data_IF_165425099255
#
_entry.id   IF_165425099255
#
_cell.length_a   1.000
_cell.length_b   1.000
_cell.length_c   1.000
_cell.angle_alpha   90.00
_cell.angle_beta   90.00
_cell.angle_gamma   90.00
#
_symmetry.space_group_name_H-M   'P 1'
#
loop_
_entity.id
_entity.type
_entity.pdbx_description
1 polymer ?
#
# COMPACT_ATOMS: atom_id res chain seq x y z
N UNK A 1 -14.44 15.85 7.41
CA UNK A 1 -13.08 15.15 7.80
C UNK A 1 -13.25 13.84 8.10
N UNK A 2 -14.20 12.88 8.90
CA UNK A 2 -14.65 12.04 8.89
C UNK A 2 -15.06 10.74 7.85
N UNK A 3 -15.65 11.20 7.05
CA UNK A 3 -15.99 10.40 5.45
C UNK A 3 -14.69 9.88 4.84
N UNK A 4 -13.86 11.14 4.75
CA UNK A 4 -12.42 10.11 4.15
C UNK A 4 -12.05 9.54 4.98
N UNK A 5 -11.77 9.30 6.48
CA UNK A 5 -11.02 7.74 7.27
C UNK A 5 -12.43 7.01 7.02
N UNK A 6 -13.44 6.90 7.26
CA UNK A 6 -14.36 5.68 6.62
C UNK A 6 -14.27 5.08 5.00
N UNK A 7 -14.04 6.13 4.01
CA UNK A 7 -13.73 5.79 2.91
C UNK A 7 -12.89 5.23 2.78
N UNK A 8 -11.32 5.27 3.38
CA UNK A 8 -9.89 4.34 3.19
C UNK A 8 -10.13 3.26 3.95
N UNK A 9 -10.78 3.70 5.07
CA UNK A 9 -10.72 1.82 6.23
C UNK A 9 -11.97 1.28 5.14
N UNK A 10 -12.39 1.42 5.02
CA UNK A 10 -13.08 0.46 3.60
C UNK A 10 -12.64 0.09 2.60
N UNK A 11 -11.90 0.96 1.94
CA UNK A 11 -10.99 0.60 0.84
C UNK A 11 -9.49 -0.76 1.31
N UNK A 12 -9.07 -0.15 2.58
CA UNK A 12 -7.76 -0.86 3.27
C UNK A 12 -8.63 -2.24 3.33
N UNK A 13 -9.70 -2.74 3.42
CA UNK A 13 -10.44 -4.15 2.93
C UNK A 13 -10.50 -4.66 2.04
N UNK A 14 -10.56 -4.28 1.13
CA UNK A 14 -10.43 -4.57 -0.23
C UNK A 14 -8.90 -5.79 -0.28
N UNK A 15 -9.18 -7.03 -0.94
CA UNK A 15 -7.61 -7.79 -0.67
C UNK A 15 -6.62 -7.93 -1.91
N UNK A 16 -6.73 -6.20 -2.45
CA UNK A 16 -5.68 -5.88 -3.88
C UNK A 16 -5.42 -4.36 -3.50
N UNK A 17 -6.31 -3.22 -2.74
CA UNK A 17 -5.77 -2.08 -2.60
C UNK A 17 -5.92 -1.98 -1.22
N UNK A 18 -6.06 -2.99 -0.17
CA UNK A 18 -5.46 -2.79 1.16
C UNK A 18 -3.66 -3.00 1.66
N UNK A 19 -3.26 -4.05 0.83
CA UNK A 19 -1.85 -4.17 1.27
C UNK A 19 -1.16 -3.05 0.38
N UNK A 20 -1.36 -2.58 -0.59
CA UNK A 20 -0.73 -1.74 -1.58
C UNK A 20 -0.82 -0.14 -0.80
N UNK A 21 -1.63 0.39 -0.03
CA UNK A 21 -1.74 1.70 0.78
C UNK A 21 -1.27 1.25 2.17
N UNK A 22 -0.83 0.20 2.83
CA UNK A 22 0.09 -0.27 3.77
C UNK A 22 1.37 0.01 3.67
N UNK A 23 1.57 -0.98 1.74
CA UNK A 23 2.89 -0.47 1.67
C UNK A 23 3.66 1.08 1.39
N UNK A 24 2.95 1.72 0.36
CA UNK A 24 2.64 3.24 0.30
C UNK A 24 3.15 4.15 1.93
N UNK A 25 2.12 3.44 2.63
CA UNK A 25 2.31 4.31 4.26
C UNK A 25 3.47 3.90 4.93
N UNK A 26 4.15 2.94 4.46
CA UNK A 26 5.31 1.77 4.74
C UNK A 26 6.62 2.82 4.69
N UNK A 27 6.35 2.72 3.09
CA UNK A 27 7.61 3.91 2.15
C UNK A 27 7.44 4.93 2.90
N UNK A 28 6.79 6.04 2.93
CA UNK A 28 6.46 7.15 3.68
C UNK A 28 6.98 7.34 4.74
N UNK A 29 6.71 6.69 6.11
CA UNK A 29 7.45 6.49 6.82
C UNK A 29 8.53 6.23 6.61
N UNK A 30 9.15 5.28 6.39
CA UNK A 30 10.76 4.93 6.57
C UNK A 30 11.33 6.59 5.77
N UNK A 31 10.83 6.85 4.60
CA UNK A 31 11.74 7.97 3.88
C UNK A 31 11.79 9.29 4.39
N UNK A 32 10.50 10.04 5.47
CA UNK A 32 10.56 11.24 6.14
C UNK A 32 11.16 10.56 7.43
N UNK A 33 11.55 9.44 7.92
CA UNK A 33 12.62 9.09 9.19
C UNK A 33 13.73 9.06 8.72
N UNK A 34 14.14 8.65 7.75
CA UNK A 34 15.21 8.50 7.39
C UNK A 34 15.85 9.82 6.77
N UNK A 35 14.88 10.71 5.57
CA UNK A 35 15.56 12.02 5.95
C UNK A 35 15.75 12.94 7.00
N UNK A 36 14.84 12.64 7.72
CA UNK A 36 14.79 13.39 8.98
C UNK A 36 16.22 12.90 9.92
N UNK A 37 16.33 11.55 9.88
CA UNK A 37 17.62 11.42 10.69
C UNK A 37 18.55 11.97 10.08
N UNK A 38 19.00 11.96 8.31
CA UNK A 38 19.83 12.08 7.85
C UNK A 38 19.97 13.66 8.14
N UNK A 39 19.04 14.57 8.34
CA UNK A 39 19.28 15.92 8.74
C UNK A 39 19.79 16.17 10.25
N UNK A 40 20.11 14.93 10.82
CA UNK A 40 20.44 14.85 12.20
C UNK A 40 19.41 15.65 13.06
N UNK A 41 18.04 15.00 12.91
CA UNK A 41 17.15 15.45 13.51
C UNK A 41 16.94 13.73 14.79
N UNK A 42 16.91 14.28 16.09
CA UNK A 42 17.17 13.47 16.97
C UNK A 42 15.66 12.00 17.08
N UNK A 43 16.18 10.90 16.78
CA UNK A 43 15.30 9.36 16.86
C UNK A 43 13.58 10.15 17.03
N UNK A 44 13.90 10.19 18.56
CA UNK A 44 12.56 10.51 18.76
C UNK A 44 11.70 11.69 18.48
N UNK A 45 12.30 12.73 18.06
CA UNK A 45 11.54 13.57 17.15
C UNK A 45 11.10 13.13 15.77
N UNK A 46 11.86 12.52 15.20
CA UNK A 46 11.80 11.76 13.34
C UNK A 46 10.28 11.19 13.84
N UNK A 47 10.75 10.06 14.67
CA UNK A 47 9.60 8.96 14.87
C UNK A 47 8.29 9.92 15.03
N UNK A 48 7.84 10.63 16.08
CA UNK A 48 6.69 11.66 15.89
C UNK A 48 6.71 12.47 14.58
N UNK A 49 7.07 12.83 13.97
CA UNK A 49 6.79 13.61 12.77
C UNK A 49 6.67 12.90 11.85
N UNK A 50 6.99 11.33 11.42
CA UNK A 50 7.07 10.46 10.49
C UNK A 50 5.39 9.68 10.88
N UNK A 51 5.44 9.55 11.80
CA UNK A 51 4.23 9.02 12.30
C UNK A 51 3.28 9.97 12.32
N UNK A 52 3.07 10.94 12.15
CA UNK A 52 2.21 12.20 12.15
C UNK A 52 1.87 12.33 10.58
N UNK A 53 2.61 11.87 9.56
CA UNK A 53 2.74 11.80 8.32
C UNK A 53 1.77 10.68 7.61
N UNK A 54 1.11 9.65 8.27
CA UNK A 54 0.60 8.19 7.64
C UNK A 54 -1.06 8.82 7.65
N UNK A 55 -0.96 7.98 6.45
CA UNK A 55 -2.68 8.30 5.98
C UNK A 55 -3.72 7.36 6.63
N UNK A 56 -3.15 6.30 6.93
CA UNK A 56 -4.29 5.26 7.64
C UNK A 56 -4.18 5.11 9.04
N UNK A 57 -5.62 5.45 9.14
CA UNK A 57 -5.52 5.52 10.88
C UNK A 57 -4.80 4.14 11.99
N UNK A 58 -5.32 3.58 11.38
CA UNK A 58 -4.52 1.71 11.96
C UNK A 58 -2.73 1.77 11.75
N UNK A 59 -2.55 2.01 10.54
CA UNK A 59 -1.13 2.50 10.76
C UNK A 59 -0.46 3.58 11.14
N UNK A 60 -0.94 4.21 11.67
CA UNK A 60 -1.06 5.28 12.40
C UNK A 60 -0.49 5.07 13.78
N UNK A 61 -1.40 4.32 14.26
CA UNK A 61 -1.95 3.90 15.75
C UNK A 61 -0.95 3.58 16.15
N UNK A 62 -0.47 1.82 14.76
CA UNK A 62 0.54 1.06 15.35
C UNK A 62 1.79 1.55 15.61
N UNK A 63 2.13 2.42 14.90
CA UNK A 63 3.51 2.93 14.67
C UNK A 63 3.64 4.03 16.35
N UNK A 64 2.62 4.78 16.50
CA UNK A 64 2.74 5.34 17.47
C UNK A 64 3.01 4.20 19.20
N UNK A 65 2.15 2.87 18.80
CA UNK A 65 2.81 2.11 20.09
C UNK A 65 4.45 1.44 20.10
N UNK A 66 4.80 1.71 18.29
CA UNK A 66 6.21 1.82 17.93
C UNK A 66 7.19 2.54 18.51
N UNK A 67 6.66 3.86 18.37
CA UNK A 67 7.05 5.34 18.96
C UNK A 67 7.01 5.25 20.78
N UNK A 68 6.05 4.69 21.22
CA UNK A 68 5.95 4.40 22.77
C UNK A 68 7.00 3.80 23.21
N UNK A 69 7.06 2.81 23.07
CA UNK A 69 8.46 1.09 23.08
C UNK A 69 9.66 2.06 23.23
N UNK A 70 10.05 2.64 21.71
CA UNK A 70 11.18 3.50 21.59
C UNK A 70 11.53 4.48 22.92
N UNK A 71 10.79 5.36 23.03
CA UNK A 71 10.65 6.04 24.24
C UNK A 71 10.81 5.42 25.42
N UNK A 72 10.27 4.41 25.19
CA UNK A 72 10.58 3.15 26.85
C UNK A 72 11.38 2.83 27.52
N UNK A 73 13.20 2.88 25.93
CA UNK A 73 13.65 2.29 25.72
C UNK A 73 14.14 1.10 25.24
N UNK A 74 13.18 0.52 24.18
CA UNK A 74 13.13 -0.55 23.03
C UNK A 74 14.12 -0.11 22.03
N UNK A 75 14.51 -1.19 21.32
CA UNK A 75 15.48 -0.78 19.96
C UNK A 75 14.83 -0.34 19.35
N UNK A 76 14.96 -0.07 18.07
CA UNK A 76 13.81 0.81 16.92
C UNK A 76 12.94 -0.75 16.46
N UNK A 77 14.32 -1.50 16.03
CA UNK A 77 13.91 -2.60 15.33
C UNK A 77 12.96 -3.88 16.26
N UNK A 78 13.20 -3.74 17.65
CA UNK A 78 12.73 -4.76 18.46
C UNK A 78 10.98 -3.95 18.60
N UNK A 79 11.22 -2.79 18.90
CA UNK A 79 10.01 -2.60 18.55
C UNK A 79 8.73 -2.05 17.44
N UNK A 80 9.53 -2.61 16.54
CA UNK A 80 8.85 -2.66 15.19
C UNK A 80 8.72 -4.22 15.00
N UNK A 81 9.12 -4.67 15.44
CA UNK A 81 8.78 -6.76 15.13
C UNK A 81 7.92 -7.01 16.47
N UNK A 82 7.88 -6.59 17.56
CA UNK A 82 6.61 -6.59 18.67
C UNK A 82 5.40 -6.09 18.17
N UNK A 83 5.28 -5.04 17.58
CA UNK A 83 4.19 -4.38 17.55
C UNK A 83 3.74 -4.82 15.43
N UNK A 84 4.72 -5.83 15.20
CA UNK A 84 4.03 -6.19 13.99
C UNK A 84 4.25 -5.54 12.79
N UNK A 85 5.02 -4.03 12.79
CA UNK A 85 4.85 -3.04 12.19
C UNK A 85 5.30 -2.41 10.91
N UNK A 86 6.44 -4.25 10.47
CA UNK A 86 7.18 -4.03 8.96
C UNK A 86 7.19 -5.66 8.93
N UNK A 87 7.57 -6.14 7.65
CA UNK A 87 7.89 -7.52 7.46
C UNK A 87 8.86 -8.03 8.24
N UNK A 88 9.54 -9.01 8.29
CA UNK A 88 10.75 -9.91 8.36
C UNK A 88 11.95 -9.18 7.93
N UNK A 89 12.26 -8.77 6.79
CA UNK A 89 13.16 -7.80 5.96
C UNK A 89 13.22 -6.90 6.51
N UNK A 90 11.89 -5.98 6.94
CA UNK A 90 11.99 -4.20 7.03
C UNK A 90 12.22 -4.10 8.94
N UNK A 91 12.28 -4.98 9.20
CA UNK A 91 12.83 -4.56 11.02
C UNK A 91 14.07 -5.91 10.54
N UNK A 92 14.53 -6.26 10.00
CA UNK A 92 15.97 -7.05 10.07
C UNK A 92 17.39 -5.97 9.15
N UNK A 93 16.83 -5.18 8.56
CA UNK A 93 17.53 -4.02 8.06
C UNK A 93 17.50 -2.62 8.76
N UNK A 94 16.52 -2.33 9.54
CA UNK A 94 16.78 -1.55 10.54
C UNK A 94 17.90 -2.22 11.42
N UNK A 95 17.50 -3.07 11.98
CA UNK A 95 18.32 -3.68 13.39
C UNK A 95 19.89 -3.73 12.74
N UNK A 96 20.17 -4.30 11.63
CA UNK A 96 21.43 -3.40 10.96
C UNK A 96 21.95 -2.12 10.92
N UNK A 97 20.97 -1.10 10.53
CA UNK A 97 21.48 0.41 10.40
C UNK A 97 21.10 1.07 12.08
N UNK A 98 20.60 0.05 13.12
CA UNK A 98 20.89 0.41 14.31
C UNK A 98 22.51 0.31 14.84
N UNK A 99 22.27 -1.17 14.41
CA UNK A 99 23.78 -1.91 15.01
C UNK A 99 25.51 -0.72 14.34
N UNK A 100 25.19 -0.52 12.98
CA UNK A 100 25.92 -0.12 12.31
C UNK A 100 26.33 1.29 12.02
N UNK A 101 25.29 2.11 13.07
CA UNK A 101 24.88 3.36 13.02
C UNK A 101 24.79 4.51 11.45
N UNK A 102 24.28 3.23 10.92
CA UNK A 102 23.59 3.84 9.21
C UNK A 102 22.03 3.45 9.43
N UNK A 103 21.45 4.06 10.48
CA UNK A 103 20.20 3.66 9.92
C UNK A 103 19.04 4.48 9.74
N UNK A 104 19.74 5.90 9.03
CA UNK A 104 19.18 6.80 7.95
C UNK A 104 19.56 6.21 6.52
N UNK A 105 20.31 5.57 6.00
CA UNK A 105 20.57 5.13 4.59
C UNK A 105 19.95 3.74 5.21
N UNK A 106 19.32 2.90 5.60
CA UNK A 106 18.89 1.71 5.99
C UNK A 106 17.33 2.09 5.77
N UNK A 107 16.74 2.84 6.39
CA UNK A 107 15.61 3.31 6.05
C UNK A 107 14.96 4.36 4.43
N UNK A 108 16.06 5.11 3.93
CA UNK A 108 15.99 5.07 2.85
C UNK A 108 15.95 3.64 2.00
N UNK A 109 16.88 2.28 2.15
CA UNK A 109 16.95 1.51 1.19
C UNK A 109 15.24 1.26 1.61
N UNK A 110 14.71 0.75 2.97
CA UNK A 110 13.49 0.23 3.14
C UNK A 110 12.44 1.01 2.70
N UNK A 111 12.32 2.16 2.13
CA UNK A 111 11.51 2.84 1.75
C UNK A 111 11.51 1.94 0.28
N UNK A 112 12.61 2.17 -0.78
CA UNK A 112 12.65 2.37 -1.84
C UNK A 112 11.72 0.67 -1.99
N UNK A 113 12.03 -0.42 -0.76
CA UNK A 113 11.99 -2.11 -1.51
C UNK A 113 10.08 -1.72 -0.80
N UNK A 114 9.58 -0.80 -0.28
CA UNK A 114 8.34 -0.53 -0.28
C UNK A 114 7.59 -0.18 -1.07
N UNK A 115 8.23 0.81 -2.09
CA UNK A 115 7.77 1.38 -2.84
C UNK A 115 8.02 1.01 -4.07
N UNK A 116 9.11 -0.47 -4.52
CA UNK A 116 8.81 -1.02 -5.63
C UNK A 116 7.74 -2.51 -5.56
N UNK A 117 7.49 -2.74 -3.95
CA UNK A 117 6.42 -3.35 -3.88
C UNK A 117 5.54 -2.63 -4.39
N UNK A 118 5.13 -2.12 -4.10
CA UNK A 118 3.90 -1.47 -4.30
C UNK A 118 3.53 -1.28 -5.88
N UNK A 119 4.69 -0.41 -6.56
CA UNK A 119 4.90 -0.86 -7.69
C UNK A 119 4.73 -2.09 -8.72
N UNK A 120 4.95 -3.38 -7.84
CA UNK A 120 4.83 -4.17 -8.59
C UNK A 120 3.52 -4.95 -8.37
N UNK A 121 2.81 -4.92 -7.46
CA UNK A 121 1.75 -4.85 -7.11
C UNK A 121 0.83 -4.33 -7.99
N UNK A 122 0.53 -2.78 -8.04
CA UNK A 122 -0.09 -2.30 -8.90
C UNK A 122 -0.21 -2.53 -10.65
N UNK A 123 1.50 -2.56 -10.99
CA UNK A 123 1.44 -3.61 -12.48
C UNK A 123 0.78 -4.74 -12.34
N UNK A 124 0.66 -5.49 -11.68
CA UNK A 124 0.05 -7.12 -11.73
C UNK A 124 -1.48 -6.46 -11.44
N UNK A 125 -2.27 -5.73 -11.13
CA UNK A 125 -3.53 -5.70 -10.89
C UNK A 125 -3.72 -5.19 -12.59
N UNK A 126 -2.96 -3.77 -12.88
CA UNK A 126 -3.31 -3.35 -14.25
C UNK A 126 -2.96 -4.91 -15.81
N UNK A 127 -2.07 -5.88 -15.55
CA UNK A 127 -2.14 -6.64 -15.82
C UNK A 127 -3.21 -7.54 -16.69
N UNK A 128 -4.02 -7.53 -14.72
CA UNK A 128 -5.02 -8.46 -15.13
C UNK A 128 -6.64 -7.66 -15.37
N UNK A 129 -6.68 -6.32 -15.15
CA UNK A 129 -7.98 -5.73 -16.06
C UNK A 129 -7.93 -5.81 -17.37
N UNK A 130 -6.56 -5.88 -18.48
CA UNK A 130 -6.44 -6.05 -19.99
C UNK A 130 -7.58 -6.92 -20.31
N UNK A 131 -6.78 -8.28 -19.85
CA UNK A 131 -8.39 -9.53 -20.05
C UNK A 131 -9.61 -9.65 -19.80
N UNK A 132 -9.88 -8.53 -18.74
CA UNK A 132 -11.47 -8.47 -18.08
C UNK A 132 -11.65 -7.09 -19.21
N UNK A 133 -11.11 -6.58 -19.34
CA UNK A 133 -11.70 -5.21 -20.27
C UNK A 133 -12.04 -5.60 -21.64
N UNK A 134 -10.90 -7.03 -22.29
CA UNK A 134 -11.22 -7.79 -23.73
C UNK A 134 -13.11 -8.34 -23.75
N UNK A 135 -12.65 -9.29 -22.67
CA UNK A 135 -13.80 -10.12 -22.42
C UNK A 135 -15.54 -9.31 -22.02
N UNK A 136 -15.35 -8.17 -21.47
CA UNK A 136 -16.09 -6.86 -21.49
C UNK A 136 -16.55 -6.42 -22.61
N UNK A 137 -15.91 -5.98 -23.70
CA UNK A 137 -16.14 -5.63 -24.58
C UNK A 137 -16.54 -6.51 -25.55
N UNK A 138 -15.75 -7.81 -25.61
CA UNK A 138 -16.10 -8.45 -26.64
C UNK A 138 -17.64 -9.08 -26.27
N UNK A 139 -18.26 -9.43 -24.81
CA UNK A 139 -19.65 -9.77 -24.55
C UNK A 139 -20.28 -8.13 -25.10
N UNK A 140 -19.93 -7.75 -24.72
CA UNK A 140 -21.13 -6.19 -25.32
C UNK A 140 -21.26 -6.27 -26.63
N UNK A 141 -20.33 -6.41 -27.32
CA UNK A 141 -20.22 -7.09 -29.22
C UNK A 141 -21.12 -7.81 -29.39
N UNK A 142 -20.34 -9.15 -28.80
CA UNK A 142 -21.42 -10.40 -29.54
C UNK A 142 -22.75 -9.98 -29.19
N UNK A 143 -23.41 -9.64 -27.55
CA UNK A 143 -24.82 -8.97 -27.51
C UNK A 143 -25.66 -8.38 -28.62
N UNK A 144 -24.74 -7.59 -28.82
CA UNK A 144 -25.10 -6.44 -30.16
C UNK A 144 -25.20 -7.65 -31.31
N UNK A 145 -24.51 -8.38 -31.89
CA UNK A 145 -24.45 -8.78 -32.84
C UNK A 145 -25.54 -10.54 -32.46
N UNK A 146 -25.91 -10.79 -31.60
CA UNK A 146 -26.74 -11.42 -31.55
C UNK A 146 -28.54 -11.05 -31.77
N UNK A 147 -28.27 -9.72 -30.86
CA UNK A 147 -29.53 -9.23 -31.11
C UNK A 147 -30.10 -8.65 -32.06
N UNK A 148 -29.16 -8.30 -32.98
CA UNK A 148 -28.85 -7.83 -34.57
C UNK A 148 -29.82 -9.06 -35.41
N UNK A 149 -28.96 -10.20 -35.46
CA UNK A 149 -29.16 -11.80 -35.69
C UNK A 149 -30.84 -12.23 -36.11
N UNK A 150 -31.10 -12.18 -34.80
CA UNK A 150 -32.31 -12.32 -34.08
C UNK A 150 -33.40 -11.59 -34.44
N UNK A 151 -33.28 -10.11 -34.57
CA UNK A 151 -34.55 -9.15 -34.75
C UNK A 151 -34.48 -9.76 -36.64
N UNK A 152 -33.50 -9.77 -37.63
CA UNK A 152 -33.08 -9.98 -39.02
C UNK A 152 -33.89 -11.08 -38.99
N UNK A 153 -33.87 -12.51 -38.07
CA UNK A 153 -34.53 -14.25 -38.11
C UNK A 153 -35.61 -13.77 -38.17
N UNK A 154 -36.74 -12.78 -37.17
CA UNK A 154 -37.90 -12.63 -36.68
C UNK A 154 -38.46 -12.08 -38.15
N UNK A 155 -38.31 -11.42 -38.29
CA UNK A 155 -38.42 -10.17 -38.85
C UNK A 155 -38.66 -11.18 -40.45
N UNK A 156 -38.12 -12.31 -41.06
CA UNK A 156 -37.88 -13.10 -42.09
C UNK A 156 -39.43 -13.92 -42.12
N UNK A 157 -39.49 -14.46 -41.12
CA UNK A 157 -40.37 -15.49 -40.41
C UNK A 157 -41.92 -14.77 -40.25
N UNK A 158 -42.28 -13.22 -40.11
CA UNK A 158 -43.10 -12.66 -40.57
C UNK A 158 -43.42 -12.58 -41.72
N UNK A 159 -42.59 -12.41 -42.08
CA UNK A 159 -42.34 -11.97 -44.43
C UNK A 159 -43.41 -13.60 -44.89
N UNK A 160 -43.53 -14.45 -44.43
CA UNK A 160 -43.89 -15.80 -45.12
C UNK A 160 -45.17 -15.83 -44.50
#
# INVERSE_FOLDING_TARGET
>A
PELRARGMDAMSRWPVVGPWLVEADTARWAKVLGALLGNKVPLMRGLELAQSGLQLPQRRARMGEVTRAVRGGASLADALEDHDALTATGYNLIRVGERSGKLASMLDSLARLYEEAGRNRMKRVLILLEPIAILVIGSMIGTIILGVILAITSANDLAV
#
